data_IF_743310321566
#
_entry.id   IF_743310321566
#
_cell.length_a   1.000
_cell.length_b   1.000
_cell.length_c   1.000
_cell.angle_alpha   90.00
_cell.angle_beta   90.00
_cell.angle_gamma   90.00
#
_symmetry.space_group_name_H-M   'P 1'
#
loop_
_entity.id
_entity.type
_entity.pdbx_description
1 polymer ?
#
# COMPACT_ATOMS: atom_id res chain seq x y z
N UNK A 1 -5.63 1.14 -9.27
CA UNK A 1 -4.29 1.87 -8.55
C UNK A 1 -4.04 2.66 -8.13
N UNK A 2 -3.61 3.00 -7.18
CA UNK A 2 -3.30 4.13 -6.80
C UNK A 2 -1.33 4.68 -7.26
N UNK A 3 -1.33 5.93 -7.39
CA UNK A 3 -0.07 6.39 -8.38
C UNK A 3 1.60 6.03 -7.14
N UNK A 4 0.94 6.43 -6.24
CA UNK A 4 1.51 6.81 -5.39
C UNK A 4 2.40 5.07 -4.46
N UNK A 5 1.75 4.20 -4.87
CA UNK A 5 2.02 3.29 -3.98
C UNK A 5 3.14 2.29 -5.54
N UNK A 6 4.62 1.99 -4.86
CA UNK A 6 5.53 1.19 -5.39
C UNK A 6 5.59 -0.19 -5.22
N UNK A 7 5.70 -0.92 -5.73
CA UNK A 7 6.19 -2.28 -5.57
C UNK A 7 7.46 -2.73 -5.97
N UNK A 8 8.01 -3.59 -5.37
CA UNK A 8 9.62 -3.80 -5.82
C UNK A 8 9.55 -5.33 -5.69
N UNK A 9 9.67 -5.75 -6.91
CA UNK A 9 9.13 -7.48 -6.83
C UNK A 9 10.54 -7.92 -7.61
N UNK A 10 11.03 -8.99 -7.27
CA UNK A 10 11.87 -10.12 -8.28
C UNK A 10 11.70 -10.18 -9.25
N UNK A 11 10.18 -10.25 -9.63
CA UNK A 11 9.95 -10.68 -11.15
C UNK A 11 8.40 -9.25 -11.05
N UNK A 12 8.66 -8.53 -12.05
CA UNK A 12 7.55 -7.44 -12.34
C UNK A 12 5.93 -8.34 -12.79
N UNK A 13 5.35 -7.63 -12.03
CA UNK A 13 3.88 -7.69 -12.08
C UNK A 13 3.23 -9.23 -11.52
N UNK A 14 4.38 -9.58 -10.89
CA UNK A 14 3.94 -11.19 -10.09
C UNK A 14 2.70 -11.15 -9.29
N UNK A 15 3.20 -10.29 -8.33
CA UNK A 15 1.56 -9.84 -7.24
C UNK A 15 0.38 -9.08 -8.15
N UNK A 16 0.38 -9.12 -8.88
CA UNK A 16 -0.60 -8.42 -9.78
C UNK A 16 -1.36 -9.64 -10.13
N UNK A 17 -0.42 -10.81 -11.00
CA UNK A 17 -0.70 -12.17 -11.82
C UNK A 17 -1.49 -12.69 -10.39
N UNK A 18 -0.95 -12.66 -9.36
CA UNK A 18 -1.63 -13.09 -8.06
C UNK A 18 -3.01 -12.87 -7.63
N UNK A 19 -3.40 -11.66 -7.60
CA UNK A 19 -4.46 -11.10 -7.39
C UNK A 19 -5.90 -11.17 -8.31
N UNK A 20 -4.73 -11.30 -10.03
CA UNK A 20 -5.91 -11.85 -11.09
C UNK A 20 -6.36 -13.55 -10.47
N UNK A 21 -5.35 -13.79 -10.50
CA UNK A 21 -5.79 -15.58 -10.04
C UNK A 21 -6.57 -15.72 -9.32
N UNK A 22 -6.59 -15.24 -8.10
CA UNK A 22 -7.84 -15.12 -7.13
C UNK A 22 -9.04 -14.78 -7.14
N UNK A 23 -9.16 -13.53 -8.00
CA UNK A 23 -10.38 -12.89 -9.10
C UNK A 23 -10.91 -14.32 -9.49
N UNK A 24 -9.75 -14.69 -11.08
CA UNK A 24 -10.72 -15.60 -11.38
C UNK A 24 -11.15 -16.86 -10.75
N UNK A 25 -10.42 -17.28 -9.46
CA UNK A 25 -10.64 -18.71 -9.18
C UNK A 25 -12.18 -18.30 -7.79
N UNK A 26 -12.18 -16.92 -7.24
CA UNK A 26 -13.18 -17.09 -5.64
C UNK A 26 -14.19 -15.93 -6.74
N UNK A 27 -14.20 -15.29 -8.00
CA UNK A 27 -15.21 -14.29 -8.42
C UNK A 27 -15.78 -13.15 -7.68
N UNK A 28 -14.65 -12.75 -6.30
CA UNK A 28 -14.96 -11.90 -5.76
C UNK A 28 -15.97 -10.60 -6.12
N UNK A 29 -15.71 -9.32 -5.23
CA UNK A 29 -16.74 -8.50 -6.19
C UNK A 29 -15.22 -7.31 -6.18
N UNK A 30 -14.36 -7.54 -5.19
CA UNK A 30 -13.47 -6.99 -5.05
C UNK A 30 -11.79 -7.66 -4.25
N UNK A 31 -10.47 -7.16 -4.30
CA UNK A 31 -9.76 -7.90 -4.15
C UNK A 31 -8.71 -6.98 -3.32
N UNK A 32 -8.28 -6.73 -2.60
CA UNK A 32 -7.40 -5.52 -1.97
C UNK A 32 -5.70 -6.18 -1.77
N UNK A 33 -4.86 -5.13 -1.94
CA UNK A 33 -3.49 -5.52 -1.65
C UNK A 33 -3.06 -5.27 -0.28
N UNK A 34 -2.52 -6.16 0.66
CA UNK A 34 -2.59 -6.10 1.96
C UNK A 34 -1.29 -6.45 2.21
N UNK A 35 0.02 -5.56 3.05
CA UNK A 35 0.98 -5.50 4.05
C UNK A 35 0.87 -5.79 5.12
N UNK A 36 1.33 -6.42 6.15
CA UNK A 36 1.72 -6.20 7.23
C UNK A 36 2.77 -5.00 7.27
N UNK A 37 2.55 -4.08 8.68
CA UNK A 37 2.92 -3.06 8.86
C UNK A 37 3.34 -2.78 10.05
N UNK A 38 4.74 -2.33 10.39
CA UNK A 38 4.50 -1.59 12.59
C UNK A 38 3.76 -1.24 12.79
N UNK A 39 3.08 -1.74 14.49
CA UNK A 39 2.20 -0.68 15.01
C UNK A 39 2.44 0.84 14.62
N UNK A 40 3.67 1.56 14.84
CA UNK A 40 3.28 2.92 14.77
C UNK A 40 2.89 3.29 13.41
N UNK A 41 3.30 2.87 12.26
CA UNK A 41 2.89 2.73 10.95
C UNK A 41 1.45 2.41 10.61
N UNK A 42 0.55 1.95 11.18
CA UNK A 42 -0.73 0.90 10.74
C UNK A 42 -1.39 2.56 10.86
N UNK A 43 -1.67 3.42 11.62
CA UNK A 43 -2.56 4.75 12.21
C UNK A 43 -2.15 5.91 10.75
N UNK A 44 -2.01 5.75 9.81
CA UNK A 44 -1.36 6.07 8.43
C UNK A 44 -2.30 5.02 7.26
N UNK A 45 -2.58 4.44 7.50
CA UNK A 45 -3.12 3.32 6.45
C UNK A 45 -4.36 2.71 6.51
N UNK A 46 -5.28 2.62 5.68
CA UNK A 46 -6.21 1.26 6.12
C UNK A 46 -6.37 -0.03 6.60
N UNK A 47 -6.52 -0.17 7.69
CA UNK A 47 -6.22 -1.07 8.46
C UNK A 47 -7.61 -2.47 8.32
N UNK A 48 -7.43 -3.72 7.57
CA UNK A 48 -8.18 -4.53 7.40
C UNK A 48 -8.69 -5.83 8.29
N UNK A 49 -9.99 -5.65 8.15
CA UNK A 49 -9.82 -6.29 9.29
C UNK A 49 -10.61 -7.80 8.67
N UNK A 50 -9.81 -8.80 8.73
CA UNK A 50 -10.57 -10.35 8.36
C UNK A 50 -11.38 -10.80 8.71
N UNK A 51 -11.73 -11.88 8.15
CA UNK A 51 -13.02 -13.07 8.44
C UNK A 51 -13.24 -14.14 8.65
N UNK A 52 -12.89 -15.28 9.15
CA UNK A 52 -12.29 -16.83 8.72
C UNK A 52 -13.53 -17.20 8.12
N UNK A 53 -13.16 -17.75 6.79
CA UNK A 53 -14.61 -18.20 5.91
C UNK A 53 -13.96 -19.46 4.88
N UNK A 54 -13.84 -20.58 5.21
CA UNK A 54 -13.48 -21.80 4.94
C UNK A 54 -13.32 -21.72 3.22
N UNK A 55 -14.40 -21.12 2.75
CA UNK A 55 -14.60 -20.89 1.10
C UNK A 55 -13.52 -20.05 0.43
N UNK A 56 -12.95 -19.03 1.32
CA UNK A 56 -12.78 -17.76 1.07
C UNK A 56 -11.86 -17.26 1.80
N UNK A 57 -9.94 -17.49 1.27
CA UNK A 57 -8.64 -17.36 1.65
C UNK A 57 -8.42 -15.77 2.21
N UNK A 58 -8.33 -15.15 3.09
CA UNK A 58 -8.08 -13.35 3.34
C UNK A 58 -9.19 -12.95 2.74
N UNK A 59 -10.35 -13.47 3.69
CA UNK A 59 -11.48 -12.74 3.39
C UNK A 59 -11.68 -11.71 4.39
N UNK A 60 -11.97 -10.71 3.60
CA UNK A 60 -12.02 -8.78 4.32
C UNK A 60 -13.09 -8.83 4.46
N UNK A 61 -13.71 -8.53 6.01
CA UNK A 61 -15.15 -8.00 6.21
C UNK A 61 -14.90 -6.37 6.27
N UNK A 62 -13.94 -5.76 6.60
CA UNK A 62 -14.05 -4.15 6.85
C UNK A 62 -12.78 -3.57 6.61
N UNK A 63 -12.24 -2.75 6.12
CA UNK A 63 -11.18 -1.97 5.70
C UNK A 63 -11.72 -0.36 6.49
N UNK A 64 -11.02 -0.04 7.75
CA UNK A 64 -11.03 1.01 8.76
C UNK A 64 -10.34 2.05 8.55
N UNK A 65 -10.30 2.77 8.12
CA UNK A 65 -9.27 4.04 7.38
C UNK A 65 -8.93 4.79 8.75
N UNK A 66 -7.36 5.15 8.75
CA UNK A 66 -6.49 5.82 9.64
C UNK A 66 -6.70 5.88 11.05
N UNK A 67 -7.22 4.29 11.52
CA UNK A 67 -7.63 4.63 12.98
C UNK A 67 -6.59 4.62 13.81
N UNK A 68 -6.10 5.13 15.13
CA UNK A 68 -5.42 4.96 16.10
C UNK A 68 -4.85 3.28 16.45
N UNK A 69 -3.56 2.92 16.34
CA UNK A 69 -2.98 1.85 16.34
C UNK A 69 -3.78 1.44 17.34
N UNK A 70 -4.29 1.45 18.42
CA UNK A 70 -4.92 0.88 19.91
C UNK A 70 -6.22 0.52 19.37
N UNK A 71 -6.95 0.89 18.23
CA UNK A 71 -8.29 0.95 17.10
C UNK A 71 -8.15 0.36 16.12
N UNK A 72 -7.11 -0.24 15.90
CA UNK A 72 -7.00 -0.93 14.67
C UNK A 72 -7.25 -2.44 14.42
N UNK A 73 -8.08 -3.02 13.54
CA UNK A 73 -8.78 -4.42 14.02
C UNK A 73 -7.26 -5.76 13.54
N UNK A 74 -6.31 -5.21 12.69
CA UNK A 74 -5.02 -5.83 12.88
C UNK A 74 -3.65 -4.85 12.08
N UNK A 75 -2.47 -5.35 12.19
CA UNK A 75 -1.58 -4.53 11.72
C UNK A 75 -1.43 -4.76 10.07
N UNK A 76 -2.48 -5.20 9.59
CA UNK A 76 -2.32 -5.39 8.05
C UNK A 76 -3.00 -4.36 7.33
N UNK A 77 -2.28 -3.44 6.32
CA UNK A 77 -2.64 -2.49 5.86
C UNK A 77 -2.85 -2.60 4.73
N UNK A 78 -3.92 -1.57 4.17
CA UNK A 78 -4.77 -1.88 2.65
C UNK A 78 -3.33 -0.76 1.70
N UNK A 79 -2.96 -1.60 0.54
CA UNK A 79 -2.31 -0.79 -0.42
C UNK A 79 -2.92 -0.47 -1.75
N UNK A 80 -2.70 0.69 -2.85
CA UNK A 80 -3.18 0.52 -3.44
C UNK A 80 -2.75 0.33 -4.90
N UNK A 81 -3.56 -1.69 -4.79
CA UNK A 81 -3.11 -2.69 -6.11
C UNK A 81 -4.52 -3.31 -5.29
N UNK A 82 -5.33 -2.75 -6.49
CA UNK A 82 -6.90 -3.36 -6.45
C UNK A 82 -7.17 -4.31 -7.94
N UNK A 83 -7.95 -5.35 -7.40
CA UNK A 83 -9.14 -5.86 -8.35
C UNK A 83 -10.31 -5.90 -8.12
N UNK A 84 -11.24 -4.90 -9.04
CA UNK A 84 -12.75 -4.56 -8.57
C UNK A 84 -13.84 -5.15 -9.45
N UNK A 85 -14.19 -5.58 -9.30
CA UNK A 85 -16.00 -6.32 -10.27
C UNK A 85 -16.54 -4.33 -10.93
N UNK A 86 -17.05 -4.07 -11.88
CA UNK A 86 -17.69 -3.06 -12.41
C UNK A 86 -18.86 -3.08 -11.24
N UNK A 87 -19.43 -3.54 -9.90
CA UNK A 87 -20.37 -3.31 -9.27
C UNK A 87 -19.88 -2.16 -8.10
N UNK A 88 -18.40 -1.90 -8.04
CA UNK A 88 -17.88 -1.02 -7.64
C UNK A 88 -18.43 0.81 -7.74
N UNK A 89 -18.66 0.80 -9.31
CA UNK A 89 -19.04 1.85 -9.65
C UNK A 89 -20.34 2.36 -9.06
N UNK A 90 -21.41 1.91 -8.95
CA UNK A 90 -23.09 2.89 -8.65
C UNK A 90 -22.86 2.67 -7.19
N UNK A 91 -21.76 1.44 -6.01
CA UNK A 91 -21.14 2.03 -5.15
C UNK A 91 -21.17 3.64 -4.86
N UNK A 92 -20.11 3.85 -5.42
CA UNK A 92 -19.03 5.11 -5.57
C UNK A 92 -19.49 6.15 -6.09
N UNK A 93 -21.10 6.03 -7.07
CA UNK A 93 -21.41 7.12 -7.43
C UNK A 93 -22.94 7.72 -6.49
N UNK A 94 -22.80 6.80 -5.50
CA UNK A 94 -24.04 6.54 -4.07
C UNK A 94 -23.45 7.10 -3.24
N UNK A 95 -22.42 7.16 -3.37
CA UNK A 95 -21.63 7.44 -1.78
C UNK A 95 -21.48 8.75 -1.25
N UNK A 96 -21.72 8.65 0.06
CA UNK A 96 -21.67 10.47 0.78
C UNK A 96 -19.85 10.40 0.91
N UNK A 97 -19.79 11.68 1.07
CA UNK A 97 -18.56 12.12 1.56
C UNK A 97 -18.39 11.27 3.25
N UNK A 98 -17.43 11.15 3.09
CA UNK A 98 -16.61 10.99 4.40
C UNK A 98 -16.04 11.96 5.12
N UNK A 99 -15.89 11.91 6.50
CA UNK A 99 -15.76 12.91 7.38
C UNK A 99 -14.70 13.76 6.92
N UNK A 100 -13.66 14.18 6.01
CA UNK A 100 -12.75 14.99 5.54
C UNK A 100 -13.36 15.32 4.97
N UNK A 101 -14.31 15.49 3.98
CA UNK A 101 -14.99 15.63 2.56
C UNK A 101 -14.41 14.99 1.47
N UNK A 102 -14.22 14.22 1.23
CA UNK A 102 -13.39 13.28 0.61
C UNK A 102 -14.33 11.79 0.45
N UNK A 103 -14.25 11.42 -0.91
CA UNK A 103 -15.10 9.83 -1.25
C UNK A 103 -13.48 9.16 -0.81
N UNK A 104 -13.75 8.12 0.41
CA UNK A 104 -12.65 7.35 0.27
C UNK A 104 -13.40 6.05 0.00
N UNK A 105 -12.36 5.09 -0.57
CA UNK A 105 -12.64 4.04 -1.51
C UNK A 105 -12.97 2.55 -0.49
N UNK A 106 -12.39 2.99 0.76
CA UNK A 106 -12.26 2.00 1.84
C UNK A 106 -14.10 2.21 2.09
N UNK A 107 -14.77 2.94 2.10
CA UNK A 107 -16.32 2.94 2.07
C UNK A 107 -16.73 2.32 1.26
N UNK A 108 -16.62 2.22 0.32
CA UNK A 108 -16.65 1.91 -0.63
C UNK A 108 -16.52 0.14 -0.55
N UNK A 109 -15.54 -0.30 -0.45
CA UNK A 109 -15.12 -1.53 0.11
C UNK A 109 -16.10 -1.96 0.79
N UNK A 110 -16.41 -1.15 2.20
CA UNK A 110 -17.35 -2.02 3.38
C UNK A 110 -18.76 -1.91 2.97
N UNK A 111 -19.25 -1.04 2.04
CA UNK A 111 -20.35 -1.43 1.29
C UNK A 111 -20.75 -2.56 0.24
N UNK A 112 -19.74 -2.55 -0.29
CA UNK A 112 -19.62 -3.94 -1.33
C UNK A 112 -19.81 -5.32 0.06
N UNK A 113 -18.69 -5.04 0.85
CA UNK A 113 -18.37 -6.58 1.51
C UNK A 113 -19.32 -6.98 2.69
N UNK A 114 -21.17 -5.77 2.84
CA UNK A 114 -21.99 -6.24 3.28
C UNK A 114 -22.90 -7.50 2.57
N UNK A 115 -22.54 -7.69 1.80
CA UNK A 115 -23.45 -8.47 0.64
C UNK A 115 -22.36 -9.12 -0.45
N UNK A 116 -21.36 -8.65 -1.04
CA UNK A 116 -20.28 -9.24 -1.74
C UNK A 116 -19.31 -10.21 -0.90
N UNK A 117 -18.57 -10.83 -1.62
CA UNK A 117 -17.09 -11.55 -1.07
C UNK A 117 -15.75 -10.07 -1.36
N UNK A 118 -15.34 -9.66 -0.06
CA UNK A 118 -14.22 -8.70 -0.35
C UNK A 118 -12.87 -9.72 -0.35
N UNK A 119 -11.76 -9.72 -0.76
CA UNK A 119 -10.61 -10.42 -0.08
C UNK A 119 -9.47 -9.32 -0.38
N UNK A 120 -8.66 -9.41 1.31
CA UNK A 120 -7.11 -8.45 1.23
C UNK A 120 -6.02 -9.72 0.94
N UNK A 121 -5.80 -9.61 -0.26
CA UNK A 121 -4.43 -10.57 -0.20
C UNK A 121 -3.55 -10.53 -0.03
N UNK A 122 -2.35 -11.03 1.04
CA UNK A 122 -0.78 -10.61 1.52
C UNK A 122 0.05 -10.71 0.50
N UNK A 123 0.50 -9.61 0.21
CA UNK A 123 2.12 -9.39 -0.43
C UNK A 123 3.34 -10.68 -0.21
N UNK A 124 3.33 -11.09 -1.07
CA UNK A 124 4.60 -11.87 -0.42
C UNK A 124 5.93 -11.94 -1.75
N UNK A 125 6.86 -12.32 -1.12
CA UNK A 125 8.20 -11.94 -2.20
C UNK A 125 8.78 -10.52 -3.00
N UNK A 126 7.90 -9.39 -2.10
CA UNK A 126 7.75 -8.27 -2.85
C UNK A 126 7.97 -7.25 -1.53
N UNK A 127 8.27 -5.86 -2.04
CA UNK A 127 8.29 -4.56 -0.82
C UNK A 127 7.21 -3.71 -1.23
N UNK A 128 6.40 -3.97 -0.43
CA UNK A 128 5.21 -2.45 -0.69
C UNK A 128 6.40 -0.90 -0.20
N UNK A 129 6.46 -0.05 -1.02
CA UNK A 129 6.59 1.49 -0.69
C UNK A 129 5.92 2.38 -0.91
N UNK A 130 5.20 3.65 -0.11
CA UNK A 130 4.87 4.39 -0.58
C UNK A 130 5.76 5.78 -0.51
N UNK A 131 4.60 6.51 -1.97
CA UNK A 131 5.66 7.91 -2.23
C UNK A 131 4.38 8.96 -1.88
N UNK A 132 3.62 8.85 -0.55
CA UNK A 132 2.31 9.56 -0.34
C UNK A 132 2.63 10.87 0.69
N UNK A 133 3.90 10.61 1.21
CA UNK A 133 4.41 11.85 1.80
C UNK A 133 5.85 12.10 1.35
N UNK A 134 6.30 13.60 1.97
CA UNK A 134 7.85 13.78 1.28
C UNK A 134 8.81 12.75 1.84
N UNK A 135 8.66 12.39 3.43
CA UNK A 135 9.63 11.70 3.64
C UNK A 135 10.21 9.80 3.19
N UNK A 136 8.90 9.37 2.76
CA UNK A 136 8.33 7.89 1.96
C UNK A 136 8.71 8.42 0.68
N UNK A 137 8.51 9.54 0.04
CA UNK A 137 9.11 9.87 -1.19
C UNK A 137 10.87 9.82 -1.35
N UNK A 138 11.22 10.30 -0.37
CA UNK A 138 12.36 10.22 -0.22
C UNK A 138 13.04 9.26 -0.21
N UNK A 139 12.69 8.62 0.63
CA UNK A 139 13.04 6.79 1.20
C UNK A 139 13.03 6.15 -0.01
N UNK A 140 11.68 5.94 -0.50
CA UNK A 140 11.74 5.24 -1.92
C UNK A 140 12.34 5.68 -2.68
N UNK A 141 12.62 6.63 -3.09
CA UNK A 141 13.74 6.81 -4.37
C UNK A 141 15.02 6.55 -4.04
N UNK A 142 15.42 6.71 -2.66
CA UNK A 142 16.75 6.27 -2.23
C UNK A 142 16.50 4.89 -2.26
N UNK A 143 15.98 4.47 -2.02
CA UNK A 143 16.37 2.22 -2.44
C UNK A 143 16.06 2.08 -3.79
N UNK A 144 15.10 2.67 -4.49
CA UNK A 144 15.13 2.48 -5.63
C UNK A 144 16.33 2.83 -6.55
N UNK A 145 16.90 4.21 -6.15
CA UNK A 145 18.13 5.04 -6.58
C UNK A 145 19.52 3.74 -6.53
N UNK A 146 19.40 3.16 -5.38
CA UNK A 146 20.29 2.78 -5.08
C UNK A 146 20.55 0.98 -5.57
N UNK A 147 19.47 0.27 -5.74
CA UNK A 147 19.60 -0.38 -6.88
C UNK A 147 19.64 -0.50 -8.12
N UNK A 148 19.19 0.90 -8.93
CA UNK A 148 19.76 1.26 -10.07
C UNK A 148 20.69 0.80 -10.87
N UNK A 149 21.43 -0.43 -12.19
CA UNK A 149 22.24 -0.97 -12.04
C UNK A 149 22.95 0.54 -12.43
N UNK A 150 22.54 1.56 -12.74
CA UNK A 150 23.39 2.06 -13.29
C UNK A 150 23.56 3.35 -12.56
N UNK A 151 22.81 4.12 -11.96
CA UNK A 151 23.33 5.13 -10.97
C UNK A 151 23.51 4.64 -9.24
N UNK A 152 23.51 3.38 -8.94
CA UNK A 152 23.42 2.53 -7.62
C UNK A 152 24.69 2.66 -7.13
N UNK A 153 25.85 2.55 -8.07
CA UNK A 153 27.38 2.67 -7.67
C UNK A 153 27.37 4.14 -7.39
N UNK A 154 27.55 5.09 -7.82
CA UNK A 154 27.62 6.49 -8.19
C UNK A 154 26.88 6.86 -6.82
N UNK A 155 25.69 6.42 -6.53
CA UNK A 155 24.39 7.14 -5.50
C UNK A 155 24.89 6.49 -4.11
N UNK A 156 25.61 5.16 -3.99
CA UNK A 156 26.49 4.60 -2.68
C UNK A 156 27.73 5.34 -2.82
N UNK A 157 28.46 6.14 -3.42
CA UNK A 157 29.77 6.53 -3.93
C UNK A 157 29.52 7.95 -2.70
N UNK A 158 28.70 9.11 -3.19
CA UNK A 158 28.23 10.16 -2.82
C UNK A 158 27.04 10.33 -1.46
N UNK A 159 26.71 8.94 -0.92
CA UNK A 159 26.52 8.49 0.33
C UNK A 159 27.10 8.38 1.38
N UNK A 160 28.10 7.41 1.07
CA UNK A 160 29.11 7.08 2.38
C UNK A 160 30.03 8.74 2.22
N UNK A 161 30.32 9.51 1.29
CA UNK A 161 31.23 10.32 1.25
C UNK A 161 30.49 11.83 1.98
N UNK A 162 29.26 11.96 2.06
CA UNK A 162 28.76 12.68 2.86
C UNK A 162 28.06 12.24 3.95
N UNK A 163 27.74 11.12 4.41
CA UNK A 163 27.12 10.73 5.77
C UNK A 163 28.54 10.68 6.21
N UNK A 164 28.93 10.54 6.34
CA UNK A 164 30.78 10.19 7.05
C UNK A 164 30.92 11.81 7.80
N UNK A 165 30.70 12.51 6.97
CA UNK A 165 30.60 14.26 7.41
C UNK A 165 29.73 14.02 8.33
N UNK A 166 29.76 14.45 9.74
CA UNK A 166 29.03 14.78 10.90
C UNK A 166 28.19 16.02 10.43
N UNK A 167 28.59 16.71 9.35
CA UNK A 167 27.33 17.87 9.28
C UNK A 167 27.51 18.28 7.34
N UNK A 168 26.24 17.87 7.41
CA UNK A 168 24.92 17.66 5.93
C UNK A 168 24.82 18.84 6.58
N UNK A 169 24.98 20.32 6.31
CA UNK A 169 24.78 21.25 6.51
C UNK A 169 24.77 21.89 4.53
N UNK A 170 23.59 22.76 4.37
CA UNK A 170 23.93 23.54 3.46
C UNK A 170 24.69 23.81 2.61
N UNK A 171 25.59 24.43 3.78
CA UNK A 171 26.96 25.18 3.69
C UNK A 171 27.81 24.33 3.27
N UNK A 172 28.37 23.16 4.09
CA UNK A 172 28.82 22.23 3.63
C UNK A 172 28.84 21.61 1.76
N UNK A 173 27.67 21.62 1.65
CA UNK A 173 27.46 21.11 -0.07
C UNK A 173 27.91 22.32 -1.03
N UNK A 174 27.91 23.74 -0.69
CA UNK A 174 28.15 24.88 -1.51
C UNK A 174 29.56 25.49 -1.66
N UNK A 175 29.98 24.82 -0.67
CA UNK A 175 31.63 25.10 -0.70
C UNK A 175 32.36 24.07 -1.98
N UNK A 176 32.27 24.65 -2.83
CA UNK A 176 33.35 23.70 -4.31
C UNK A 176 34.50 24.74 -4.30
#
# INVERSE_FOLDING_TARGET
MFGDDLLIEKKTGQYLKKLISYYEKYQPAIILGAQEVSREEIGRYASIKYQDDPRYPYRASAVLEKLPAEKAPSLVAQFGRFVVSPEIFPVLAAQELSRDNELWFADAVNTLAKTKVALAVPLTDAAWMTTGDPLRWLETNLVVGLSHPQIGPELKKFLKKNLQAENLSFSSLTKK
#
